data_IF_413898377138
#
_entry.id   IF_413898377138
#
_cell.length_a   1.000
_cell.length_b   1.000
_cell.length_c   1.000
_cell.angle_alpha   90.00
_cell.angle_beta   90.00
_cell.angle_gamma   90.00
#
_symmetry.space_group_name_H-M   'P 1'
#
loop_
_entity.id
_entity.type
_entity.pdbx_description
1 polymer ?
#
# COMPACT_ATOMS: atom_id res chain seq x y z
N UNK A 1 -3.01 -11.95 -9.71
CA UNK A 1 -2.71 -11.13 -8.97
C UNK A 1 -1.21 -10.81 -8.58
N UNK A 2 -0.68 -9.52 -8.88
CA UNK A 2 0.55 -9.77 -8.16
C UNK A 2 0.69 -8.24 -7.76
N UNK A 3 0.94 -7.89 -6.24
CA UNK A 3 0.98 -6.38 -5.84
C UNK A 3 2.46 -6.65 -4.64
N UNK A 4 3.16 -5.90 -4.56
CA UNK A 4 3.73 -5.51 -3.39
C UNK A 4 3.85 -4.14 -3.34
N UNK A 5 4.15 -4.01 -1.61
CA UNK A 5 3.86 -2.75 -0.84
C UNK A 5 5.59 -2.53 -0.35
N UNK A 6 5.89 -1.61 -0.38
CA UNK A 6 7.24 -0.55 0.02
C UNK A 6 6.73 0.27 1.30
N UNK A 7 7.32 -0.11 2.67
CA UNK A 7 6.63 0.85 3.98
C UNK A 7 8.07 1.56 4.20
N UNK A 8 8.37 2.81 3.87
CA UNK A 8 9.25 3.57 4.74
C UNK A 8 8.85 3.98 6.39
N UNK A 9 9.51 3.65 7.12
CA UNK A 9 8.73 3.63 8.56
C UNK A 9 9.52 5.29 9.22
N UNK A 10 10.70 5.64 7.88
CA UNK A 10 11.19 6.65 8.92
C UNK A 10 10.64 8.39 8.18
N UNK A 11 9.69 8.35 6.80
CA UNK A 11 9.07 8.88 5.81
C UNK A 11 7.53 8.90 6.32
N UNK A 12 6.92 8.16 7.25
CA UNK A 12 5.70 7.82 6.93
C UNK A 12 5.01 7.51 5.66
N UNK A 13 5.77 6.75 4.82
CA UNK A 13 5.72 6.55 3.65
C UNK A 13 5.65 5.11 3.37
N UNK A 14 4.06 4.87 2.30
CA UNK A 14 3.70 3.45 1.90
C UNK A 14 3.79 3.79 0.20
N UNK A 15 4.40 2.92 -0.43
CA UNK A 15 4.64 3.22 -1.73
C UNK A 15 3.60 1.66 -2.56
N UNK A 16 2.81 1.62 -2.99
CA UNK A 16 2.28 0.60 -3.85
C UNK A 16 2.48 0.34 -5.52
N UNK A 17 3.28 -0.87 -5.48
CA UNK A 17 2.99 -1.23 -7.22
C UNK A 17 1.83 -2.39 -7.21
N UNK A 18 1.07 -1.79 -7.70
CA UNK A 18 0.39 -3.06 -8.55
C UNK A 18 -0.18 -2.82 -10.27
N UNK A 19 -0.40 -4.48 -10.79
CA UNK A 19 -0.74 -4.52 -11.99
C UNK A 19 -2.17 -3.80 -12.24
N UNK A 20 -2.78 -3.14 -12.99
CA UNK A 20 -3.89 -2.78 -13.96
C UNK A 20 -4.53 -3.98 -14.63
N UNK A 21 -5.71 -3.87 -14.93
CA UNK A 21 -6.74 -4.66 -15.48
C UNK A 21 -6.03 -5.10 -17.06
N UNK A 22 -5.46 -3.51 -17.80
CA UNK A 22 -4.26 -4.15 -18.70
C UNK A 22 -3.12 -4.26 -18.68
N UNK A 23 -2.70 -5.25 -17.25
CA UNK A 23 -1.51 -5.73 -16.88
C UNK A 23 -0.64 -4.72 -16.71
N UNK A 24 -0.33 -3.17 -16.86
CA UNK A 24 0.16 -2.60 -17.00
C UNK A 24 0.46 -1.99 -15.23
N UNK A 25 1.78 -1.75 -15.13
CA UNK A 25 2.60 -1.73 -13.81
C UNK A 25 2.40 0.04 -13.75
N UNK A 26 1.30 -0.23 -12.54
CA UNK A 26 1.03 0.86 -11.87
C UNK A 26 1.66 1.67 -10.52
N UNK A 27 2.09 2.69 -10.18
CA UNK A 27 2.33 3.06 -8.60
C UNK A 27 1.67 4.14 -7.90
N UNK A 28 1.21 3.93 -6.78
CA UNK A 28 0.66 4.77 -6.28
C UNK A 28 1.46 5.20 -4.59
N UNK A 29 1.50 6.56 -4.38
CA UNK A 29 2.34 6.87 -2.96
C UNK A 29 1.10 7.33 -2.07
N UNK A 30 1.02 6.56 -1.07
CA UNK A 30 0.07 6.64 0.46
C UNK A 30 1.29 7.90 1.44
N UNK A 31 0.85 9.32 1.64
CA UNK A 31 1.54 10.00 2.55
C UNK A 31 0.39 10.26 3.37
N UNK A 32 1.00 10.07 5.13
CA UNK A 32 -0.01 11.48 5.79
C UNK A 32 -0.95 9.89 6.16
N UNK A 33 -2.27 10.05 5.07
CA UNK A 33 -3.45 9.43 5.78
C UNK A 33 -3.74 8.62 4.67
N UNK A 34 -4.82 7.64 4.87
CA UNK A 34 -5.53 6.48 4.27
C UNK A 34 -5.14 5.23 4.27
N UNK A 35 -6.21 4.54 3.28
CA UNK A 35 -6.49 3.29 2.93
C UNK A 35 -6.38 2.85 1.74
N UNK A 36 -5.22 1.34 1.85
CA UNK A 36 -5.19 0.65 0.37
C UNK A 36 -5.61 -0.55 0.33
N UNK A 37 -6.80 -1.22 -0.35
CA UNK A 37 -7.29 -2.54 -1.15
C UNK A 37 -6.12 -3.07 -1.46
N UNK A 38 -5.56 -4.26 -0.35
CA UNK A 38 -4.86 -5.34 -0.76
C UNK A 38 -5.97 -6.96 -0.91
N UNK A 39 -5.58 -6.87 -2.34
CA UNK A 39 -6.51 -8.03 -2.73
C UNK A 39 -5.93 -9.43 -2.44
N UNK A 40 -4.80 -9.43 -1.59
CA UNK A 40 -4.75 -10.79 -0.91
C UNK A 40 -3.75 -10.80 0.26
N UNK A 41 -4.18 -10.86 1.13
CA UNK A 41 -5.90 -11.03 1.69
C UNK A 41 -5.97 -10.01 1.37
N UNK A 42 -7.57 -10.38 1.07
CA UNK A 42 -9.05 -9.08 0.31
C UNK A 42 -9.03 -8.61 2.01
N UNK A 43 -8.27 -7.47 2.24
CA UNK A 43 -8.15 -6.63 3.77
C UNK A 43 -7.81 -4.92 3.17
N UNK A 44 -8.31 -4.23 3.79
CA UNK A 44 -7.80 -2.44 3.86
C UNK A 44 -7.02 -2.48 4.70
N UNK A 45 -5.87 -1.98 4.20
CA UNK A 45 -4.76 -1.64 5.33
C UNK A 45 -4.08 -0.46 5.24
N UNK A 46 -4.52 0.54 6.21
CA UNK A 46 -4.10 1.65 6.69
C UNK A 46 -3.28 2.16 7.43
N UNK A 47 -2.20 3.39 7.32
CA UNK A 47 -1.36 3.87 7.66
C UNK A 47 -1.01 3.70 9.01
N UNK A 48 -2.25 3.92 9.97
CA UNK A 48 -2.32 3.76 11.38
C UNK A 48 -2.31 2.47 11.81
N UNK A 49 -2.61 1.33 10.79
CA UNK A 49 -2.90 0.05 11.25
C UNK A 49 -1.18 -0.29 11.33
N UNK A 50 -0.53 0.36 10.29
CA UNK A 50 0.59 -0.34 9.98
C UNK A 50 1.50 0.07 11.69
N UNK A 51 1.55 1.38 11.71
CA UNK A 51 2.14 1.79 12.35
C UNK A 51 1.57 1.87 13.63
N UNK A 52 0.47 0.96 13.62
CA UNK A 52 -0.20 0.65 15.13
C UNK A 52 1.02 0.10 16.20
N UNK A 53 1.48 0.36 17.60
CA UNK A 53 2.75 -0.46 18.06
C UNK A 53 4.18 0.52 17.78
N UNK A 54 4.20 1.01 17.07
CA UNK A 54 5.67 1.98 17.25
C UNK A 54 5.32 3.18 18.42
#
# INVERSE_FOLDING_TARGET
>A
MRAYLIVDQDARRVERHFRDDDGVWQRADLVNDGAFPVPCPEAELTLDGIYKGL
#
